data_IF_260274557903
#
_entry.id   IF_260274557903
#
_cell.length_a   1.000
_cell.length_b   1.000
_cell.length_c   1.000
_cell.angle_alpha   90.00
_cell.angle_beta   90.00
_cell.angle_gamma   90.00
#
_symmetry.space_group_name_H-M   'P 1'
#
loop_
_entity.id
_entity.type
_entity.pdbx_description
1 polymer ?
#
# COMPACT_ATOMS: atom_id res chain seq x y z
N UNK A 1 -2.44 3.64 2.75
CA UNK A 1 -3.28 4.37 4.29
C UNK A 1 -4.60 3.42 3.70
N UNK A 2 -5.37 3.59 2.61
CA UNK A 2 -6.19 3.17 2.10
C UNK A 2 -6.38 2.21 1.53
N UNK A 3 -5.47 1.20 0.93
CA UNK A 3 -5.08 0.46 0.02
C UNK A 3 -5.50 -1.17 1.64
N UNK A 4 -4.60 -0.75 2.42
CA UNK A 4 -4.44 -1.46 3.46
C UNK A 4 -5.68 -1.64 4.63
N UNK A 5 -6.03 -0.56 4.80
CA UNK A 5 -7.36 -0.48 5.88
C UNK A 5 -9.13 -0.44 5.13
N UNK A 6 -9.20 -0.56 3.70
CA UNK A 6 -10.19 -0.81 2.74
C UNK A 6 -9.83 -1.72 2.13
N UNK A 7 -8.90 -2.83 2.25
CA UNK A 7 -8.64 -4.19 1.23
C UNK A 7 -9.79 -4.62 0.52
N UNK A 8 -9.21 -5.47 -0.40
CA UNK A 8 -10.12 -6.00 -1.54
C UNK A 8 -10.51 -7.71 -0.85
N UNK A 9 -11.66 -7.91 -0.92
CA UNK A 9 -12.66 -9.04 -0.75
C UNK A 9 -12.61 -9.71 0.70
N UNK A 10 -11.40 -10.83 1.15
CA UNK A 10 -11.29 -11.13 2.53
C UNK A 10 -10.13 -10.62 3.12
N UNK A 11 -9.20 -9.93 2.26
CA UNK A 11 -7.69 -9.63 2.75
C UNK A 11 -7.65 -9.42 4.11
N UNK A 12 -6.84 -9.44 5.28
CA UNK A 12 -7.03 -8.59 6.18
C UNK A 12 -6.92 -6.89 6.19
N UNK A 13 -7.49 -6.80 7.06
CA UNK A 13 -7.61 -4.84 7.26
C UNK A 13 -6.15 -4.58 8.10
N UNK A 14 -5.52 -3.69 8.00
CA UNK A 14 -4.44 -3.38 8.95
C UNK A 14 -4.51 -1.91 8.51
N UNK A 15 -4.44 -1.37 10.04
CA UNK A 15 -3.85 -0.25 10.09
C UNK A 15 -2.70 0.21 10.23
N UNK A 16 -2.35 1.08 8.86
CA UNK A 16 -1.20 1.55 8.36
C UNK A 16 -1.11 3.07 8.41
N UNK A 17 -0.13 3.68 9.20
CA UNK A 17 0.07 4.95 9.32
C UNK A 17 0.72 5.93 7.80
N UNK A 18 1.34 6.88 7.76
CA UNK A 18 1.75 7.65 6.25
C UNK A 18 2.96 6.36 5.91
N UNK A 19 3.76 6.65 6.77
CA UNK A 19 5.18 5.75 6.34
C UNK A 19 4.99 4.55 6.52
N UNK A 20 4.16 3.76 7.26
CA UNK A 20 4.12 2.59 7.05
C UNK A 20 3.41 1.62 6.24
N UNK A 21 2.42 2.62 5.63
CA UNK A 21 1.38 1.97 4.22
C UNK A 21 2.41 2.38 2.74
N UNK A 22 3.51 3.24 3.22
CA UNK A 22 4.13 3.72 1.71
C UNK A 22 4.45 2.26 0.47
N UNK A 23 5.32 1.62 1.30
CA UNK A 23 5.76 0.30 0.76
C UNK A 23 4.34 -0.66 -0.28
N UNK A 24 3.21 -0.64 0.43
CA UNK A 24 2.43 -0.85 -0.10
C UNK A 24 1.79 -0.21 -1.23
N UNK A 25 1.26 0.54 -0.79
CA UNK A 25 1.26 1.73 -2.16
C UNK A 25 2.31 1.64 -3.16
N UNK A 26 3.94 1.50 -3.46
CA UNK A 26 4.74 1.50 -3.86
C UNK A 26 4.64 0.19 -4.90
N UNK A 27 4.25 -0.75 -4.30
CA UNK A 27 3.77 -2.15 -4.98
C UNK A 27 2.50 -1.93 -5.73
N UNK A 28 1.94 -2.09 -4.92
CA UNK A 28 0.05 -1.15 -5.91
C UNK A 28 0.71 -0.60 -7.13
N UNK A 29 1.16 1.14 -6.77
CA UNK A 29 1.70 1.52 -8.41
C UNK A 29 2.05 0.92 -8.75
N UNK A 30 3.40 -0.01 -8.91
CA UNK A 30 4.07 -0.23 -9.84
C UNK A 30 3.58 -1.36 -10.52
N UNK A 31 2.26 -2.51 -9.72
CA UNK A 31 1.34 -3.39 -10.39
C UNK A 31 -0.23 -2.87 -11.77
N UNK A 32 0.12 -2.09 -10.91
CA UNK A 32 -1.25 -1.34 -11.79
C UNK A 32 -0.95 -0.13 -12.87
N UNK A 33 0.35 0.39 -13.22
CA UNK A 33 0.52 1.32 -14.12
C UNK A 33 1.87 0.78 -14.76
N UNK A 34 1.55 0.61 -16.05
CA UNK A 34 2.91 0.43 -17.33
C UNK A 34 3.63 1.19 -17.43
N UNK A 35 3.57 2.80 -16.53
CA UNK A 35 4.85 3.38 -16.97
C UNK A 35 6.06 3.05 -16.01
N UNK A 36 5.64 2.06 -14.87
CA UNK A 36 6.36 1.67 -14.00
C UNK A 36 6.75 0.00 -14.58
N UNK A 37 6.82 -0.52 -15.70
CA UNK A 37 7.05 -1.91 -16.39
C UNK A 37 8.59 -1.94 -16.26
N UNK A 38 9.63 -1.14 -16.93
CA UNK A 38 10.47 -1.82 -16.57
C UNK A 38 11.41 -2.01 -15.09
N UNK A 39 10.79 -1.09 -14.49
CA UNK A 39 11.11 -0.89 -12.42
C UNK A 39 10.27 -2.55 -12.25
N UNK A 40 9.31 -2.76 -12.39
CA UNK A 40 8.65 -4.23 -11.94
C UNK A 40 10.02 -5.41 -12.95
N UNK A 41 10.02 -5.52 -13.96
CA UNK A 41 11.27 -6.62 -14.63
C UNK A 41 12.30 -6.54 -14.14
N UNK A 42 12.85 -5.26 -13.72
CA UNK A 42 14.16 -5.21 -13.11
C UNK A 42 14.50 -5.91 -11.92
N UNK A 43 13.10 -5.81 -10.94
CA UNK A 43 13.19 -6.06 -9.23
C UNK A 43 12.47 -8.26 -9.22
N UNK A 44 12.24 -8.67 -10.73
CA UNK A 44 11.32 -9.64 -11.29
C UNK A 44 9.94 -9.90 -10.45
N UNK A 45 9.04 -8.43 -10.71
CA UNK A 45 7.84 -8.72 -10.00
C UNK A 45 7.04 -9.37 -11.01
N UNK A 46 6.70 -10.43 -10.67
CA UNK A 46 5.79 -11.12 -11.38
C UNK A 46 5.08 -12.24 -10.30
N UNK A 47 4.24 -13.23 -11.25
CA UNK A 47 2.92 -14.14 -10.50
C UNK A 47 4.31 -14.77 -9.90
N UNK A 48 5.15 -15.25 -9.90
CA UNK A 48 6.01 -16.04 -8.60
C UNK A 48 6.75 -15.47 -7.76
N UNK A 49 6.49 -14.15 -7.11
CA UNK A 49 7.39 -13.19 -6.08
C UNK A 49 6.18 -13.44 -5.36
N UNK A 50 7.20 -13.11 -4.17
CA UNK A 50 6.75 -13.65 -2.92
C UNK A 50 7.62 -12.19 -2.36
N UNK A 51 6.24 -11.49 -1.97
CA UNK A 51 7.12 -10.11 -1.13
C UNK A 51 6.55 -9.97 0.06
N UNK A 52 7.73 -9.38 0.81
CA UNK A 52 7.61 -9.35 1.88
C UNK A 52 7.47 -7.75 2.37
N UNK A 53 6.47 -7.13 3.45
CA UNK A 53 6.10 -5.56 3.56
C UNK A 53 5.74 -5.68 4.76
N UNK A 54 6.90 -4.62 5.45
CA UNK A 54 6.80 -3.92 6.70
C UNK A 54 6.47 -2.89 6.86
N UNK A 55 5.33 -2.86 7.71
CA UNK A 55 4.32 -1.61 7.83
C UNK A 55 4.72 -1.39 9.73
N UNK A 56 5.62 -0.51 9.67
CA UNK A 56 6.54 0.51 10.72
C UNK A 56 5.33 0.45 11.77
N UNK A 57 4.19 1.39 11.21
CA UNK A 57 3.35 2.25 12.09
C UNK A 57 1.99 2.11 11.68
N UNK A 58 1.10 2.12 12.55
CA UNK A 58 -0.38 2.65 12.99
C UNK A 58 -0.82 3.85 12.53
N UNK A 59 -2.09 4.35 12.98
CA UNK A 59 -2.33 5.58 12.79
C UNK A 59 -1.73 6.52 13.79
N UNK A 60 -0.53 6.89 14.04
CA UNK A 60 0.12 7.53 14.65
C UNK A 60 -0.22 9.30 14.35
N UNK A 61 -1.03 9.65 13.54
CA UNK A 61 -1.59 10.47 13.65
C UNK A 61 -3.40 10.47 12.72
N UNK A 62 -4.09 10.30 13.72
CA UNK A 62 -5.34 9.44 13.46
C UNK A 62 -6.41 10.67 13.08
N UNK A 63 -6.05 11.81 12.95
CA UNK A 63 -6.84 12.78 12.47
C UNK A 63 -6.42 13.04 10.82
N UNK A 64 -4.72 13.05 10.41
CA UNK A 64 -4.73 12.87 8.85
C UNK A 64 -5.29 11.55 8.63
N UNK A 65 -4.91 10.38 9.61
CA UNK A 65 -5.60 9.19 9.01
C UNK A 65 -6.80 9.00 8.43
N UNK A 66 -7.76 9.78 9.19
CA UNK A 66 -9.39 9.79 9.52
C UNK A 66 -9.26 10.78 7.72
N UNK A 67 -9.10 11.97 7.79
CA UNK A 67 -8.87 12.63 6.42
C UNK A 67 -8.39 11.80 4.99
N UNK A 68 -7.14 11.08 5.23
CA UNK A 68 -6.47 10.41 4.18
C UNK A 68 -7.75 9.33 3.79
N UNK A 69 -8.51 8.68 5.18
CA UNK A 69 -9.34 7.40 4.84
C UNK A 69 -10.95 7.97 4.17
N UNK A 70 -11.62 8.89 4.51
CA UNK A 70 -12.38 9.13 3.96
C UNK A 70 -12.49 10.24 2.84
N UNK A 71 -11.37 10.91 2.43
CA UNK A 71 -11.56 11.37 1.09
C UNK A 71 -11.76 12.78 1.37
N UNK A 72 -12.14 13.75 2.41
CA UNK A 72 -12.38 14.78 2.98
C UNK A 72 -11.62 15.80 3.35
N UNK A 73 -10.81 16.62 2.15
CA UNK A 73 -10.00 17.77 2.26
C UNK A 73 -10.81 18.70 3.55
#
# INVERSE_FOLDING_TARGET
>A
MRLLGNPVSNDPIITAGESGAVPAGLLYAMMKNDQHKELRDAVNLDENAHVLIINTEGATDPDNYKKVMTGKK
#
